data_IF_784263722857
#
_entry.id   IF_784263722857
#
_cell.length_a   1.000
_cell.length_b   1.000
_cell.length_c   1.000
_cell.angle_alpha   90.00
_cell.angle_beta   90.00
_cell.angle_gamma   90.00
#
_symmetry.space_group_name_H-M   'P 1'
#
loop_
_entity.id
_entity.type
_entity.pdbx_description
1 polymer ?
#
# COMPACT_ATOMS: atom_id res chain seq x y z
N UNK A 1 -51.68 34.72 -0.19
CA UNK A 1 -52.04 33.52 -1.29
C UNK A 1 -50.53 33.11 -1.56
N UNK A 2 -49.77 32.02 -1.39
CA UNK A 2 -48.62 31.66 -1.12
C UNK A 2 -48.46 31.01 -2.63
N UNK A 3 -47.59 31.25 -3.49
CA UNK A 3 -46.82 30.60 -4.52
C UNK A 3 -45.78 29.91 -4.19
N UNK A 4 -46.17 28.57 -4.09
CA UNK A 4 -44.56 27.41 -3.68
C UNK A 4 -44.81 27.44 -4.96
N UNK A 5 -42.94 27.83 -5.33
CA UNK A 5 -42.18 27.35 -6.22
C UNK A 5 -41.69 25.65 -5.81
N UNK A 6 -41.77 24.99 -6.58
CA UNK A 6 -41.90 23.38 -6.56
C UNK A 6 -40.55 23.32 -7.26
N UNK A 7 -39.17 23.32 -6.08
CA UNK A 7 -37.70 23.01 -6.68
C UNK A 7 -37.87 21.12 -6.79
N UNK A 8 -38.00 20.97 -8.56
CA UNK A 8 -37.52 20.06 -8.96
C UNK A 8 -36.79 19.48 -8.17
N UNK A 9 -36.57 18.32 -7.17
CA UNK A 9 -35.86 17.19 -7.22
C UNK A 9 -35.43 17.21 -8.09
N UNK A 10 -34.25 16.49 -8.58
CA UNK A 10 -33.16 16.51 -9.93
C UNK A 10 -33.16 15.30 -9.50
N UNK A 11 -33.81 14.45 -10.34
CA UNK A 11 -33.00 12.95 -10.09
C UNK A 11 -31.77 12.90 -10.39
N UNK A 12 -30.87 12.98 -9.70
CA UNK A 12 -29.22 12.33 -10.03
C UNK A 12 -29.30 10.53 -9.72
N UNK A 13 -29.95 9.93 -10.54
CA UNK A 13 -29.50 8.82 -11.03
C UNK A 13 -27.81 9.06 -10.93
N UNK A 14 -27.23 9.12 -9.92
CA UNK A 14 -25.77 9.09 -9.76
C UNK A 14 -25.27 7.35 -9.40
N UNK A 15 -24.49 6.47 -10.29
CA UNK A 15 -24.46 5.76 -10.03
C UNK A 15 -23.28 5.78 -8.91
N UNK A 16 -23.84 5.36 -7.63
CA UNK A 16 -22.74 5.92 -6.46
C UNK A 16 -22.23 4.60 -6.33
N UNK A 17 -20.43 4.74 -6.35
CA UNK A 17 -19.62 3.78 -6.19
C UNK A 17 -19.11 3.91 -4.57
N UNK A 18 -18.82 2.59 -3.88
CA UNK A 18 -17.99 2.49 -3.05
C UNK A 18 -16.63 2.30 -3.33
N UNK A 19 -15.64 3.08 -2.11
CA UNK A 19 -14.24 2.54 -2.13
C UNK A 19 -14.39 1.60 -0.81
N UNK A 20 -13.59 0.07 -1.17
CA UNK A 20 -13.18 -0.51 -0.68
C UNK A 20 -11.67 -0.55 -0.04
N UNK A 21 -11.24 -0.61 1.07
CA UNK A 21 -9.64 -0.25 0.86
C UNK A 21 -9.06 -1.45 1.59
N UNK A 22 -8.75 -2.18 0.93
CA UNK A 22 -7.53 -3.68 1.31
C UNK A 22 -6.64 -3.26 2.06
N UNK A 23 -6.34 -3.95 3.01
CA UNK A 23 -5.04 -3.09 3.64
C UNK A 23 -4.26 -4.48 4.58
N UNK A 24 -3.23 -4.81 4.81
CA UNK A 24 -2.25 -5.89 5.78
C UNK A 24 -3.33 -5.60 7.33
N UNK A 25 -3.08 -4.98 7.62
CA UNK A 25 -3.77 -5.25 8.95
C UNK A 25 -2.49 -5.56 10.00
N UNK A 26 -2.26 -4.70 11.25
CA UNK A 26 -1.11 -5.08 12.28
C UNK A 26 -1.68 -4.85 14.18
N UNK A 27 -0.61 -3.97 14.12
CA UNK A 27 -1.14 -3.44 15.49
C UNK A 27 -2.04 -1.94 15.83
N UNK A 28 -2.33 -1.84 17.03
CA UNK A 28 -3.45 -1.02 17.04
C UNK A 28 -3.15 0.53 16.21
N UNK A 29 -1.46 0.92 16.72
CA UNK A 29 -0.79 2.00 15.70
C UNK A 29 -0.75 2.17 14.24
N UNK A 30 -0.28 0.58 13.38
CA UNK A 30 -0.53 -0.03 11.85
C UNK A 30 -1.64 0.36 11.91
N UNK A 31 -2.90 0.25 12.54
CA UNK A 31 -4.30 -0.26 12.04
C UNK A 31 -4.87 1.36 11.85
N UNK A 32 -4.68 2.54 12.97
CA UNK A 32 -5.11 3.86 13.04
C UNK A 32 -4.30 4.59 12.13
N UNK A 33 -2.93 4.12 11.82
CA UNK A 33 -2.48 4.62 10.80
C UNK A 33 -2.65 4.97 9.23
N UNK A 34 -3.84 3.55 9.15
CA UNK A 34 -4.35 3.64 7.62
C UNK A 34 -5.38 4.48 7.69
N UNK A 35 -6.24 4.03 8.76
CA UNK A 35 -7.93 4.63 9.13
C UNK A 35 -7.58 6.15 8.92
N UNK A 36 -6.35 6.99 9.77
CA UNK A 36 -6.02 8.15 9.41
C UNK A 36 -6.12 8.17 7.81
N UNK A 37 -5.05 7.82 7.08
CA UNK A 37 -4.66 7.99 5.76
C UNK A 37 -6.10 8.09 4.89
N UNK A 38 -7.46 6.80 5.44
CA UNK A 38 -8.74 7.13 4.25
C UNK A 38 -9.29 7.64 5.17
N UNK A 39 -9.41 8.41 6.68
CA UNK A 39 -10.65 9.26 7.00
C UNK A 39 -10.87 10.10 6.16
N UNK A 40 -10.00 11.15 5.22
CA UNK A 40 -10.51 12.69 4.65
C UNK A 40 -11.16 11.94 3.28
N UNK A 41 -11.19 10.83 2.87
CA UNK A 41 -11.59 10.21 1.68
C UNK A 41 -13.00 9.83 1.99
N UNK A 42 -14.08 9.64 3.33
CA UNK A 42 -14.84 9.27 3.73
C UNK A 42 -16.18 10.65 3.57
N UNK A 43 -15.38 11.97 3.21
CA UNK A 43 -15.95 12.71 2.94
C UNK A 43 -16.26 13.37 1.24
N UNK A 44 -15.85 12.13 0.29
CA UNK A 44 -15.82 12.35 -0.93
C UNK A 44 -16.99 10.89 -1.35
N UNK A 45 -16.47 9.83 -0.60
CA UNK A 45 -17.37 7.90 -0.73
C UNK A 45 -17.73 7.48 0.34
N UNK A 46 -18.84 6.96 -0.10
CA UNK A 46 -18.90 5.56 0.95
C UNK A 46 -17.48 4.88 0.68
N UNK A 47 -16.79 4.58 2.31
CA UNK A 47 -15.68 3.56 2.37
C UNK A 47 -15.84 2.87 3.46
N UNK A 48 -15.06 1.65 3.39
CA UNK A 48 -15.32 0.54 4.35
C UNK A 48 -13.56 -0.14 4.28
N UNK A 49 -13.03 -0.66 5.52
CA UNK A 49 -11.38 -1.05 5.19
C UNK A 49 -11.50 -2.15 5.46
N UNK A 50 -10.85 -3.58 4.73
CA UNK A 50 -10.82 -4.66 5.08
C UNK A 50 -9.12 -4.41 5.55
N UNK A 51 -9.67 -5.67 6.63
CA UNK A 51 -7.77 -5.52 6.89
C UNK A 51 -7.51 -7.28 6.77
N UNK A 52 -6.13 -7.43 6.86
CA UNK A 52 -6.46 -9.49 6.81
C UNK A 52 -5.97 -10.09 5.49
N UNK A 53 -5.11 -8.87 5.02
CA UNK A 53 -4.31 -9.77 3.64
C UNK A 53 -5.64 -10.53 2.57
N UNK A 54 -6.60 -9.87 2.06
CA UNK A 54 -7.93 -10.62 1.56
C UNK A 54 -8.45 -11.49 2.42
N UNK A 55 -8.79 -11.25 3.82
CA UNK A 55 -9.85 -11.93 4.68
C UNK A 55 -10.95 -12.38 4.29
N UNK A 56 -11.27 -13.36 4.42
CA UNK A 56 -13.05 -13.43 3.80
C UNK A 56 -14.01 -12.42 4.66
N UNK A 57 -13.23 -12.69 6.03
CA UNK A 57 -14.31 -12.12 7.06
C UNK A 57 -14.37 -11.07 6.60
N UNK A 58 -13.52 -10.24 6.98
CA UNK A 58 -12.96 -8.64 7.19
C UNK A 58 -13.82 -8.17 5.63
N UNK A 59 -13.15 -8.86 4.15
CA UNK A 59 -13.93 -8.48 2.99
C UNK A 59 -15.18 -8.62 2.87
N UNK A 60 -15.81 -9.34 3.26
CA UNK A 60 -17.01 -9.61 3.42
C UNK A 60 -17.90 -8.61 4.47
N UNK A 61 -16.95 -8.28 5.97
CA UNK A 61 -18.00 -7.21 6.64
C UNK A 61 -17.71 -6.10 5.82
N UNK A 62 -16.78 -5.53 5.07
CA UNK A 62 -16.83 -4.11 4.24
C UNK A 62 -17.21 -4.04 3.00
N UNK A 63 -17.83 -5.25 1.99
CA UNK A 63 -18.36 -5.30 1.59
C UNK A 63 -20.42 -5.08 1.80
N UNK A 64 -20.91 -5.67 2.80
CA UNK A 64 -21.60 -5.69 3.48
C UNK A 64 -21.68 -4.10 3.85
N UNK A 65 -20.90 -3.42 4.50
CA UNK A 65 -21.19 -2.20 4.96
C UNK A 65 -21.69 -1.45 3.74
N UNK A 66 -20.97 -1.27 2.59
CA UNK A 66 -20.91 -0.56 1.57
C UNK A 66 -22.61 -0.74 0.61
N UNK A 67 -22.58 -2.36 0.69
CA UNK A 67 -24.09 -2.50 -0.25
C UNK A 67 -25.28 -2.14 0.84
N UNK A 68 -24.90 -1.77 2.39
CA UNK A 68 -26.17 -1.48 3.49
C UNK A 68 -26.05 -0.08 2.96
N UNK A 69 -24.99 1.21 2.27
CA UNK A 69 -25.18 2.02 1.96
C UNK A 69 -25.86 2.29 0.38
N UNK A 70 -26.39 1.78 -0.27
CA UNK A 70 -27.01 1.38 -1.41
C UNK A 70 -26.09 1.51 -2.66
N UNK A 71 -24.78 1.51 -2.67
CA UNK A 71 -23.76 1.75 -4.12
C UNK A 71 -24.38 0.21 -4.76
N UNK A 72 -23.74 0.86 -6.16
CA UNK A 72 -23.83 0.82 -7.26
C UNK A 72 -22.82 -0.39 -7.44
N UNK A 73 -21.69 -0.28 -7.23
CA UNK A 73 -20.87 -0.94 -7.87
C UNK A 73 -19.33 -0.35 -6.17
N UNK A 74 -18.12 -1.52 -6.47
CA UNK A 74 -17.32 -1.07 -5.46
C UNK A 74 -15.86 -0.69 -5.85
N UNK A 75 -14.96 -0.17 -5.92
CA UNK A 75 -13.64 0.13 -6.45
C UNK A 75 -12.97 -0.63 -5.01
N UNK A 76 -11.93 -1.59 -5.52
CA UNK A 76 -11.35 -2.00 -4.73
C UNK A 76 -9.78 -1.90 -4.26
N UNK A 77 -9.69 -0.84 -3.36
CA UNK A 77 -8.11 -0.37 -3.80
C UNK A 77 -6.82 -1.32 -2.83
N UNK A 78 -5.66 -1.62 -3.22
CA UNK A 78 -5.67 -3.17 -2.96
C UNK A 78 -4.08 -2.10 -1.87
N UNK A 79 -4.16 -1.74 -0.99
CA UNK A 79 -3.15 -0.96 -0.17
C UNK A 79 -2.08 -1.72 -0.01
N UNK A 80 -1.21 -2.47 -0.42
CA UNK A 80 -0.34 -3.27 -0.32
C UNK A 80 1.19 -2.61 -1.15
N UNK A 81 2.32 -3.19 -0.94
CA UNK A 81 3.27 -3.06 -1.86
C UNK A 81 3.03 -3.27 -3.40
N UNK A 82 3.55 -4.63 -3.30
CA UNK A 82 3.16 -5.07 -4.73
C UNK A 82 1.95 -5.13 -5.07
N UNK A 83 1.94 -5.20 -6.52
CA UNK A 83 0.13 -5.35 -6.97
C UNK A 83 0.08 -7.46 -6.81
N UNK A 84 1.25 -7.97 -7.12
CA UNK A 84 0.99 -9.74 -6.70
C UNK A 84 0.39 -9.58 -5.42
N UNK A 85 0.02 -8.92 -4.34
CA UNK A 85 0.50 -9.08 -2.94
C UNK A 85 -1.48 -9.57 -3.06
N UNK A 86 -1.65 -10.70 -2.81
CA UNK A 86 -2.63 -11.27 -2.54
C UNK A 86 -3.80 -11.37 -3.42
N UNK A 87 -3.04 -11.02 -5.09
CA UNK A 87 -4.14 -10.62 -5.97
C UNK A 87 -4.90 -11.44 -5.86
N UNK A 88 -4.57 -13.07 -6.66
CA UNK A 88 -5.25 -14.33 -6.76
C UNK A 88 -6.15 -14.81 -5.85
N UNK A 89 -5.99 -14.53 -4.15
CA UNK A 89 -6.89 -14.78 -3.66
C UNK A 89 -7.86 -13.78 -3.23
N UNK A 90 -8.03 -12.72 -3.73
CA UNK A 90 -8.87 -11.49 -3.83
C UNK A 90 -9.66 -11.31 -5.17
N UNK A 91 -9.41 -11.53 -6.17
CA UNK A 91 -10.05 -11.98 -7.15
C UNK A 91 -11.08 -13.37 -7.52
N UNK A 92 -10.10 -14.30 -6.52
CA UNK A 92 -11.12 -15.51 -6.77
C UNK A 92 -12.68 -15.03 -5.27
N UNK A 93 -12.12 -14.24 -4.41
CA UNK A 93 -12.93 -14.25 -3.34
C UNK A 93 -14.36 -13.17 -3.35
N UNK A 94 -13.84 -12.15 -4.75
CA UNK A 94 -15.00 -11.38 -5.40
C UNK A 94 -15.35 -11.78 -6.22
N UNK A 95 -14.94 -12.77 -6.88
CA UNK A 95 -15.73 -13.59 -8.09
C UNK A 95 -15.29 -13.10 -9.87
N UNK A 96 -14.40 -12.15 -9.62
CA UNK A 96 -13.73 -11.75 -10.40
C UNK A 96 -12.92 -12.90 -11.62
N UNK A 97 -12.82 -14.12 -10.58
CA UNK A 97 -12.08 -15.75 -10.93
C UNK A 97 -12.62 -16.68 -10.79
N UNK A 98 -12.46 -17.85 -11.41
CA UNK A 98 -13.28 -19.27 -11.47
C UNK A 98 -12.48 -19.81 -10.44
N UNK A 99 -10.65 -20.05 -10.18
CA UNK A 99 -9.81 -20.86 -10.05
C UNK A 99 -9.49 -20.48 -8.75
N UNK A 100 -9.67 -21.18 -7.59
CA UNK A 100 -8.68 -20.95 -6.34
C UNK A 100 -7.41 -20.66 -5.92
N UNK A 101 -7.25 -20.19 -5.40
CA UNK A 101 -5.46 -19.81 -5.37
C UNK A 101 -5.13 -21.19 -4.47
N UNK A 102 -3.78 -21.80 -4.88
CA UNK A 102 -3.33 -22.88 -4.21
C UNK A 102 -3.80 -23.17 -2.93
N UNK A 103 -3.38 -22.37 -2.06
CA UNK A 103 -3.00 -22.12 -1.49
C UNK A 103 -4.18 -20.63 -0.85
N UNK A 104 -4.74 -20.74 0.60
CA UNK A 104 -5.15 -19.47 1.34
C UNK A 104 -4.20 -19.03 1.83
N UNK A 105 -4.19 -17.79 1.95
CA UNK A 105 -3.55 -17.07 3.28
C UNK A 105 -4.56 -16.97 4.44
N UNK A 106 -4.71 -17.37 5.36
CA UNK A 106 -5.34 -17.07 6.90
C UNK A 106 -4.79 -16.43 7.68
N UNK A 107 -4.67 -15.09 8.29
CA UNK A 107 -4.04 -14.86 9.30
C UNK A 107 -5.26 -14.98 10.58
N UNK A 108 -5.34 -15.75 11.92
CA UNK A 108 -6.74 -15.91 12.76
C UNK A 108 -6.63 -17.26 12.83
N UNK A 109 -7.10 -17.30 14.62
CA UNK A 109 -7.11 -18.28 15.38
C UNK A 109 -8.10 -19.39 14.83
N UNK A 110 -8.83 -19.63 13.18
CA UNK A 110 -9.06 -20.24 12.45
C UNK A 110 -8.53 -20.52 11.28
N UNK A 111 -7.18 -21.20 11.39
CA UNK A 111 -6.16 -21.73 9.82
C UNK A 111 -7.42 -22.80 9.68
N UNK A 112 -8.41 -22.58 8.77
CA UNK A 112 -8.94 -23.38 7.80
C UNK A 112 -7.81 -24.52 6.80
N UNK A 113 -7.63 -25.06 7.62
CA UNK A 113 -6.28 -25.63 6.46
C UNK A 113 -7.31 -26.67 5.54
N UNK A 114 -7.67 -26.82 4.27
CA UNK A 114 -8.21 -27.38 3.81
C UNK A 114 -9.75 -27.59 3.68
N UNK A 115 -10.55 -26.35 3.78
CA UNK A 115 -11.84 -25.84 3.79
C UNK A 115 -11.37 -24.86 2.11
N UNK A 116 -12.02 -25.41 1.15
CA UNK A 116 -12.23 -24.52 -0.02
C UNK A 116 -13.28 -23.03 0.18
N UNK A 117 -12.69 -22.67 0.52
CA UNK A 117 -13.54 -21.01 0.75
C UNK A 117 -14.46 -20.87 -0.47
N UNK A 118 -15.34 -20.36 -0.80
CA UNK A 118 -16.41 -20.13 -1.55
C UNK A 118 -15.41 -18.52 -2.07
N UNK A 119 -16.14 -18.24 -3.46
CA UNK A 119 -16.38 -16.75 -3.64
C UNK A 119 -17.40 -15.86 -2.52
N UNK A 120 -17.19 -14.37 -2.25
CA UNK A 120 -18.21 -14.10 -1.41
C UNK A 120 -19.33 -13.41 -2.35
N UNK A 121 -20.55 -13.59 -1.76
CA UNK A 121 -22.15 -13.42 -2.48
C UNK A 121 -21.94 -12.23 -2.60
N UNK A 122 -22.29 -11.75 -3.90
CA UNK A 122 -22.32 -10.04 -3.83
C UNK A 122 -23.13 -9.65 -4.72
N UNK A 123 -24.04 -8.22 -4.41
CA UNK A 123 -24.87 -7.95 -5.00
C UNK A 123 -24.67 -6.55 -5.99
N UNK A 124 -23.46 -6.42 -5.76
CA UNK A 124 -22.67 -5.06 -6.39
C UNK A 124 -21.90 -5.63 -7.18
N UNK A 125 -21.28 -4.45 -8.41
CA UNK A 125 -20.41 -4.81 -8.95
C UNK A 125 -19.43 -4.47 -8.73
N UNK A 126 -18.00 -5.22 -8.51
CA UNK A 126 -16.38 -4.57 -8.26
C UNK A 126 -15.49 -4.75 -9.51
N UNK A 127 -14.33 -3.83 -9.21
CA UNK A 127 -13.40 -4.12 -10.10
C UNK A 127 -12.17 -3.54 -8.74
N UNK A 128 -10.76 -4.72 -9.11
CA UNK A 128 -9.80 -4.17 -8.27
C UNK A 128 -8.66 -3.11 -9.07
N UNK A 129 -7.68 -2.82 -7.89
CA UNK A 129 -6.79 -1.96 -8.23
C UNK A 129 -5.79 -2.73 -9.65
N UNK A 130 -5.26 -2.58 -10.32
CA UNK A 130 -3.88 -3.07 -10.80
C UNK A 130 -2.68 -3.01 -10.54
N UNK A 131 -2.45 -1.90 -9.87
CA UNK A 131 -1.52 -1.57 -9.06
C UNK A 131 -1.02 -1.83 -7.74
N UNK A 132 -0.15 -1.24 -7.55
CA UNK A 132 -0.04 -1.20 -5.78
C UNK A 132 1.11 0.21 -5.55
N UNK A 133 1.67 0.28 -3.90
CA UNK A 133 2.30 1.27 -4.09
C UNK A 133 3.42 1.18 -4.73
N UNK A 134 4.46 -0.07 -5.26
CA UNK A 134 5.05 0.25 -5.93
C UNK A 134 5.45 0.95 -7.25
N UNK A 135 4.08 0.90 -7.22
CA UNK A 135 4.00 1.58 -9.27
C UNK A 135 3.44 3.07 -8.98
N UNK A 136 3.45 3.43 -7.92
CA UNK A 136 2.83 4.98 -7.76
C UNK A 136 3.89 5.85 -7.33
N UNK A 137 3.90 6.79 -8.35
CA UNK A 137 5.33 8.25 -8.54
C UNK A 137 4.97 8.79 -6.83
N UNK A 138 3.56 8.68 -6.54
CA UNK A 138 3.32 9.36 -5.24
C UNK A 138 4.65 9.11 -4.31
N UNK A 139 4.91 7.52 -4.03
CA UNK A 139 6.04 7.03 -3.13
C UNK A 139 7.31 7.76 -3.13
N UNK A 140 7.86 8.06 -4.42
CA UNK A 140 8.97 8.42 -4.56
C UNK A 140 9.15 9.89 -4.00
N UNK A 141 7.83 10.13 -4.09
CA UNK A 141 7.63 11.99 -3.50
C UNK A 141 7.66 11.88 -1.87
N UNK A 142 7.08 10.71 -1.37
CA UNK A 142 7.56 11.00 0.02
C UNK A 142 9.02 10.11 0.31
N UNK A 143 9.33 9.70 -0.28
CA UNK A 143 10.85 9.10 -0.38
C UNK A 143 11.97 10.45 0.17
N UNK A 144 11.37 11.16 -1.23
CA UNK A 144 12.38 12.51 -1.24
C UNK A 144 11.89 13.47 -0.23
N UNK A 145 10.98 13.34 0.34
CA UNK A 145 10.28 14.61 1.49
C UNK A 145 10.98 14.40 2.69
N UNK A 146 11.00 13.15 3.00
CA UNK A 146 11.87 12.35 4.26
C UNK A 146 13.39 12.11 4.42
N UNK A 147 13.60 11.87 2.77
CA UNK A 147 15.19 12.42 3.11
C UNK A 147 16.03 13.39 3.17
N UNK A 148 15.02 14.54 2.19
CA UNK A 148 15.08 16.30 2.61
C UNK A 148 14.80 16.53 4.39
N UNK A 149 13.57 16.21 4.40
CA UNK A 149 13.40 16.29 5.90
C UNK A 149 14.59 15.97 7.17
N UNK A 150 15.48 14.85 6.75
CA UNK A 150 16.93 13.98 7.12
C UNK A 150 17.74 14.44 7.13
N UNK A 151 17.97 15.50 6.10
CA UNK A 151 19.35 15.89 5.88
C UNK A 151 19.54 17.19 6.40
N UNK A 152 20.89 17.50 6.65
CA UNK A 152 21.87 18.64 6.98
C UNK A 152 22.31 19.76 6.11
N UNK A 153 22.40 19.22 4.77
CA UNK A 153 22.73 19.59 3.82
C UNK A 153 24.34 19.99 3.68
N UNK A 154 24.72 19.11 4.23
CA UNK A 154 26.49 18.46 4.02
C UNK A 154 25.99 18.05 2.66
N UNK A 155 26.48 18.20 1.42
CA UNK A 155 26.83 17.55 0.11
C UNK A 155 27.62 16.21 0.32
N UNK A 156 27.41 15.36 1.59
CA UNK A 156 28.20 14.17 1.61
C UNK A 156 27.29 13.70 2.45
N UNK A 157 26.30 13.36 2.27
CA UNK A 157 25.53 12.24 3.00
C UNK A 157 24.63 11.34 1.52
N UNK A 158 24.59 10.01 2.15
CA UNK A 158 24.26 9.26 1.56
C UNK A 158 22.48 8.25 1.96
N UNK A 159 21.63 8.15 1.02
CA UNK A 159 20.50 7.93 1.47
C UNK A 159 20.75 6.29 0.79
N UNK A 160 20.09 5.09 1.90
CA UNK A 160 19.85 3.81 1.99
C UNK A 160 18.06 4.15 2.11
N UNK A 161 17.81 3.22 1.57
CA UNK A 161 16.08 2.88 0.92
C UNK A 161 16.31 1.25 1.35
N UNK A 162 15.57 0.56 2.46
CA UNK A 162 14.89 -0.61 2.46
C UNK A 162 13.81 -0.92 2.65
N UNK A 163 13.86 -2.03 1.21
CA UNK A 163 11.96 -2.96 1.41
C UNK A 163 11.74 -3.95 2.19
N UNK A 164 11.29 -4.76 2.29
CA UNK A 164 10.45 -6.22 3.04
C UNK A 164 11.36 -6.99 2.37
N UNK A 165 11.03 -6.89 0.85
CA UNK A 165 11.62 -7.95 -0.24
C UNK A 165 10.59 -9.22 -0.77
N UNK A 166 11.04 -9.72 -1.20
CA UNK A 166 10.69 -11.36 -1.38
C UNK A 166 11.73 -12.44 -1.77
N UNK A 167 10.64 -13.52 -1.89
CA UNK A 167 11.70 -14.83 -1.48
C UNK A 167 12.32 -15.47 -2.76
N UNK A 168 11.40 -15.33 -3.73
CA UNK A 168 11.97 -15.40 -4.66
C UNK A 168 13.31 -14.70 -5.75
N UNK A 169 13.74 -14.63 -6.20
CA UNK A 169 14.92 -14.03 -6.46
C UNK A 169 14.94 -13.28 -7.49
N UNK A 170 13.91 -13.67 -8.84
CA UNK A 170 13.47 -13.29 -9.67
C UNK A 170 12.45 -11.82 -8.99
N UNK A 171 11.62 -12.07 -8.64
CA UNK A 171 10.45 -11.21 -8.04
C UNK A 171 11.50 -10.19 -6.77
N UNK A 172 12.39 -10.50 -6.41
CA UNK A 172 13.17 -9.84 -5.16
C UNK A 172 13.95 -8.77 -6.30
N UNK A 173 14.49 -9.24 -7.12
CA UNK A 173 14.63 -8.18 -7.96
C UNK A 173 14.10 -6.89 -8.80
N UNK A 174 12.85 -7.90 -9.51
CA UNK A 174 11.81 -6.64 -10.18
C UNK A 174 11.35 -5.35 -8.66
N UNK A 175 11.04 -6.19 -7.78
CA UNK A 175 10.92 -5.26 -6.35
C UNK A 175 12.10 -4.02 -6.51
N UNK A 176 13.11 -4.57 -6.46
CA UNK A 176 14.56 -3.87 -6.27
C UNK A 176 14.50 -2.31 -7.14
N UNK A 177 14.46 -3.20 -8.53
CA UNK A 177 14.50 -2.36 -9.45
C UNK A 177 13.17 -0.95 -9.91
N UNK A 178 11.69 -1.58 -9.26
CA UNK A 178 10.74 -0.73 -9.21
C UNK A 178 10.83 0.52 -8.35
N UNK A 179 11.36 -0.20 -6.78
CA UNK A 179 11.71 0.74 -5.85
C UNK A 179 12.95 1.90 -6.33
N UNK A 180 13.87 1.25 -6.73
CA UNK A 180 15.22 2.00 -7.70
C UNK A 180 14.58 3.29 -8.45
N UNK A 181 13.55 3.04 -9.41
CA UNK A 181 13.00 3.94 -10.05
C UNK A 181 12.48 5.13 -9.09
N UNK A 182 11.73 4.55 -8.16
CA UNK A 182 10.94 5.61 -7.40
C UNK A 182 11.98 6.23 -6.29
N UNK A 183 13.64 5.65 -6.20
CA UNK A 183 14.76 6.59 -5.75
C UNK A 183 15.04 7.18 -6.29
N UNK A 184 14.50 7.91 -7.78
CA UNK A 184 15.24 8.91 -8.97
C UNK A 184 14.71 9.93 -8.09
N UNK A 185 13.54 10.13 -7.91
CA UNK A 185 12.87 10.98 -6.98
C UNK A 185 13.60 11.91 -5.84
N UNK A 186 14.58 11.31 -5.27
CA UNK A 186 15.59 11.52 -4.78
C UNK A 186 16.53 12.01 -5.08
N UNK A 187 17.24 11.30 -5.96
CA UNK A 187 18.34 11.70 -6.65
C UNK A 187 18.30 13.12 -7.71
N UNK A 188 16.82 13.20 -7.95
CA UNK A 188 16.82 14.25 -8.76
C UNK A 188 17.13 15.61 -7.68
N UNK A 189 16.66 15.30 -6.56
CA UNK A 189 16.83 16.56 -5.65
C UNK A 189 18.76 16.79 -5.55
N UNK A 190 19.63 16.18 -6.46
CA UNK A 190 21.20 16.97 -6.43
C UNK A 190 21.35 16.85 -5.30
N UNK A 191 21.14 16.46 -4.11
CA UNK A 191 21.48 16.95 -2.63
C UNK A 191 22.52 15.42 -2.39
N UNK A 192 22.45 14.48 -2.74
CA UNK A 192 22.72 12.94 -2.10
C UNK A 192 23.82 12.90 -2.94
N UNK A 193 25.02 12.21 -2.20
CA UNK A 193 26.33 11.66 -3.02
C UNK A 193 25.71 10.30 -3.72
N UNK A 194 25.14 9.40 -3.02
CA UNK A 194 24.94 8.21 -3.07
C UNK A 194 23.24 7.99 -3.00
N UNK A 195 22.33 7.26 -3.32
CA UNK A 195 21.10 6.80 -3.29
C UNK A 195 21.23 5.68 -3.63
N UNK A 196 20.87 4.50 -2.69
CA UNK A 196 20.85 2.90 -2.84
C UNK A 196 20.12 2.20 -2.39
N UNK A 197 19.13 0.77 -2.83
CA UNK A 197 18.00 0.17 -2.58
C UNK A 197 18.46 -0.84 -2.32
N UNK A 198 17.78 -1.35 -0.93
CA UNK A 198 18.22 -2.75 -0.69
C UNK A 198 16.69 -3.71 -0.31
N UNK A 199 16.72 -4.39 0.00
CA UNK A 199 15.57 -5.48 0.37
C UNK A 199 16.21 -6.10 1.58
N UNK A 200 15.61 -6.63 3.12
CA UNK A 200 16.04 -7.27 3.93
C UNK A 200 15.90 -8.57 3.45
N UNK A 201 14.78 -9.15 2.77
CA UNK A 201 14.15 -10.23 2.30
C UNK A 201 13.75 -10.92 3.92
N UNK A 202 12.69 -10.51 4.24
CA UNK A 202 12.88 -10.66 6.26
C UNK A 202 11.88 -11.74 6.45
N UNK A 203 11.42 -12.28 5.75
CA UNK A 203 11.19 -14.25 6.04
C UNK A 203 11.88 -15.28 5.58
N UNK A 204 13.38 -14.89 5.15
CA UNK A 204 13.93 -16.24 4.40
C UNK A 204 14.92 -16.02 4.99
N UNK A 205 15.05 -16.89 6.08
CA UNK A 205 16.65 -16.73 6.65
C UNK A 205 17.90 -17.01 6.22
N UNK A 206 18.53 -17.61 5.44
CA UNK A 206 19.51 -17.47 4.13
C UNK A 206 19.71 -16.44 3.64
N UNK A 207 18.39 -15.80 3.16
CA UNK A 207 18.88 -14.60 2.45
C UNK A 207 18.72 -13.65 3.14
N UNK A 208 17.92 -13.17 4.01
CA UNK A 208 17.97 -12.24 5.24
C UNK A 208 19.40 -12.01 5.61
N UNK A 209 20.09 -12.98 6.31
CA UNK A 209 21.43 -13.13 6.15
C UNK A 209 21.98 -12.51 5.36
N UNK A 210 22.42 -12.67 3.80
CA UNK A 210 22.85 -12.50 2.78
C UNK A 210 22.59 -10.59 2.83
N UNK A 211 21.36 -10.29 2.99
CA UNK A 211 20.85 -9.37 2.64
C UNK A 211 21.23 -8.34 3.84
N UNK A 212 20.86 -8.57 4.84
CA UNK A 212 21.46 -8.11 5.96
C UNK A 212 22.77 -7.33 5.93
N UNK A 213 24.04 -8.43 5.58
CA UNK A 213 25.24 -7.68 5.80
C UNK A 213 25.32 -6.98 4.59
N UNK A 214 24.77 -6.85 3.21
CA UNK A 214 25.36 -5.95 2.50
C UNK A 214 24.39 -4.34 3.10
N UNK A 215 23.19 -4.47 3.54
CA UNK A 215 22.72 -3.43 4.13
C UNK A 215 23.46 -2.66 5.29
N UNK A 216 24.09 -3.57 5.87
CA UNK A 216 25.12 -2.93 7.23
C UNK A 216 26.36 -2.23 6.47
N UNK A 217 26.87 -3.59 5.29
CA UNK A 217 27.73 -2.95 4.37
C UNK A 217 27.99 -1.54 3.99
N UNK A 218 26.79 -1.41 3.50
CA UNK A 218 26.62 -0.19 3.12
C UNK A 218 26.44 1.26 3.84
N UNK A 219 25.65 1.19 5.15
CA UNK A 219 25.95 2.23 6.00
C UNK A 219 27.03 2.20 7.17
N UNK A 220 27.89 1.15 6.93
CA UNK A 220 29.28 1.21 7.32
C UNK A 220 30.30 2.15 6.24
N UNK A 221 30.26 1.91 5.29
CA UNK A 221 30.96 2.59 4.32
C UNK A 221 31.01 4.16 4.13
N UNK A 222 29.63 4.30 4.75
CA UNK A 222 28.96 6.06 4.68
C UNK A 222 28.86 6.07 6.38
N UNK A 223 30.07 5.63 7.13
CA UNK A 223 29.86 6.14 8.55
C UNK A 223 30.87 6.98 9.18
N UNK A 224 31.69 7.90 8.16
CA UNK A 224 32.42 8.65 8.32
C UNK A 224 32.26 10.10 8.36
N UNK A 225 32.68 10.51 9.92
CA UNK A 225 32.19 11.56 10.60
C UNK A 225 30.96 12.72 9.85
N UNK A 226 31.22 13.03 8.90
CA UNK A 226 30.41 14.14 7.90
C UNK A 226 29.65 13.61 6.54
N UNK A 227 29.89 11.95 6.47
CA UNK A 227 29.30 11.55 5.82
C UNK A 227 28.49 10.35 6.24
N UNK A 228 26.92 11.09 6.76
CA UNK A 228 25.99 9.86 7.44
C UNK A 228 24.84 9.52 6.37
N UNK A 229 24.63 8.19 6.62
CA UNK A 229 23.39 7.59 5.98
C UNK A 229 22.27 8.06 6.42
N UNK A 230 21.48 8.37 5.75
CA UNK A 230 19.98 8.35 5.75
C UNK A 230 19.32 6.92 5.34
N UNK A 231 18.61 6.90 6.81
CA UNK A 231 18.02 5.23 6.00
C UNK A 231 16.49 5.36 6.28
N UNK A 232 15.94 5.04 4.91
CA UNK A 232 14.20 5.33 4.71
C UNK A 232 13.38 3.63 4.43
N UNK A 233 12.74 3.26 5.77
CA UNK A 233 11.95 2.40 5.13
C UNK A 233 10.92 2.50 4.42
N UNK A 234 11.08 1.64 3.40
CA UNK A 234 10.05 1.54 2.23
C UNK A 234 8.95 0.27 3.01
N UNK A 235 8.20 0.65 3.43
CA UNK A 235 7.16 0.08 4.42
C UNK A 235 5.68 0.87 4.43
N UNK A 236 4.80 0.34 4.57
CA UNK A 236 3.64 1.45 4.66
C UNK A 236 3.38 2.11 5.74
N UNK A 237 4.38 1.61 7.52
CA UNK A 237 3.83 1.88 8.51
C UNK A 237 5.20 1.31 9.46
N UNK A 238 5.94 2.42 9.84
CA UNK A 238 7.34 2.25 10.96
C UNK A 238 8.44 1.80 9.92
N UNK A 239 9.26 1.54 11.13
CA UNK A 239 10.87 1.22 10.92
C UNK A 239 10.89 -0.49 10.10
N UNK A 240 10.12 -0.84 11.27
CA UNK A 240 10.30 -2.67 11.23
C UNK A 240 11.41 -3.20 11.89
N UNK A 241 12.21 -4.10 11.17
CA UNK A 241 13.09 -5.19 11.99
C UNK A 241 14.74 -4.09 11.80
N UNK A 242 14.84 -2.88 10.91
CA UNK A 242 15.62 -2.62 10.25
C UNK A 242 16.88 -1.77 11.77
N UNK A 243 16.25 -1.57 12.58
CA UNK A 243 16.80 -0.99 13.75
C UNK A 243 17.55 -2.19 14.45
N UNK A 244 16.97 -3.61 14.64
CA UNK A 244 17.98 -4.47 15.43
C UNK A 244 19.01 -4.69 13.70
N UNK A 245 18.75 -4.50 12.34
CA UNK A 245 19.40 -5.30 11.94
C UNK A 245 20.73 -4.22 11.88
N UNK A 246 20.52 -2.60 12.10
CA UNK A 246 21.25 -1.81 12.30
C UNK A 246 21.94 -1.31 13.64
N UNK A 247 21.81 -2.39 14.41
CA UNK A 247 22.20 -1.89 15.58
C UNK A 247 23.49 -1.91 15.87
N UNK A 248 24.76 -0.95 16.74
CA UNK A 248 25.89 -0.27 16.77
C UNK A 248 26.24 0.32 15.30
N UNK A 249 25.63 0.99 14.38
CA UNK A 249 25.75 1.47 13.74
C UNK A 249 25.30 3.05 13.34
N UNK A 250 25.90 3.90 13.34
CA UNK A 250 25.84 5.11 12.36
C UNK A 250 24.81 5.90 11.49
N UNK A 251 23.50 6.47 12.03
CA UNK A 251 22.54 6.42 10.53
C UNK A 251 21.56 7.54 11.23
N UNK A 252 21.27 7.93 10.06
CA UNK A 252 19.74 9.29 10.73
C UNK A 252 18.47 8.34 9.86
N UNK A 253 17.52 8.60 10.29
CA UNK A 253 16.32 7.98 10.31
C UNK A 253 15.26 8.50 11.13
N UNK A 254 13.99 8.53 10.75
CA UNK A 254 12.86 8.98 11.62
C UNK A 254 12.08 7.68 11.96
N UNK A 255 12.14 7.03 11.22
CA UNK A 255 11.73 5.83 11.68
C UNK A 255 10.10 5.53 11.27
N UNK A 256 9.99 6.54 10.04
CA UNK A 256 8.62 6.72 9.48
C UNK A 256 8.54 5.74 8.04
N UNK A 257 7.35 5.09 7.93
CA UNK A 257 6.91 4.44 6.25
C UNK A 257 6.33 5.27 5.47
N UNK A 258 5.55 5.02 4.61
CA UNK A 258 5.13 5.62 3.71
C UNK A 258 4.25 6.73 4.88
N UNK A 259 3.24 6.15 5.08
CA UNK A 259 2.40 6.53 6.53
C UNK A 259 3.12 7.19 7.47
N UNK A 260 2.35 8.79 7.85
CA UNK A 260 1.14 9.16 7.41
C UNK A 260 1.27 10.01 6.52
N UNK A 261 1.84 10.06 5.45
CA UNK A 261 1.73 10.91 4.18
C UNK A 261 0.75 11.07 3.69
N UNK A 262 0.40 12.24 3.67
CA UNK A 262 -1.06 12.53 2.31
C UNK A 262 -0.89 11.97 1.04
N UNK A 263 0.52 11.91 0.29
CA UNK A 263 0.37 11.45 -0.72
C UNK A 263 -0.04 9.84 -0.83
N UNK A 264 -0.11 9.05 0.38
CA UNK A 264 -0.79 7.51 0.57
C UNK A 264 -2.45 7.87 0.11
N UNK A 265 -3.21 8.90 0.74
CA UNK A 265 -5.00 9.57 0.78
C UNK A 265 -4.34 9.95 -1.40
N UNK A 266 -3.98 10.51 -1.19
CA UNK A 266 -3.97 10.77 -3.07
C UNK A 266 -3.84 9.94 -4.11
N UNK A 267 -2.84 8.62 -3.36
CA UNK A 267 -3.06 7.59 -4.51
C UNK A 267 -4.10 6.55 -4.42
N UNK A 268 -4.78 6.34 -3.06
CA UNK A 268 -5.82 6.21 -2.79
C UNK A 268 -6.69 6.41 -3.22
N UNK A 269 -7.51 8.02 -3.53
CA UNK A 269 -8.05 8.71 -4.26
C UNK A 269 -8.15 8.42 -5.78
N UNK A 270 -6.78 9.02 -6.31
CA UNK A 270 -6.98 8.44 -7.60
C UNK A 270 -6.94 7.04 -8.47
N UNK A 271 -6.45 6.02 -7.46
CA UNK A 271 -6.61 5.00 -8.13
C UNK A 271 -8.61 4.69 -7.72
N UNK A 272 -8.87 5.08 -6.80
CA UNK A 272 -10.32 4.60 -7.08
C UNK A 272 -10.84 5.43 -8.01
N UNK A 273 -10.88 6.25 -8.27
CA UNK A 273 -11.28 7.55 -9.36
C UNK A 273 -11.63 6.68 -10.83
N UNK A 274 -9.79 6.05 -10.65
CA UNK A 274 -9.66 5.33 -11.98
C UNK A 274 -10.83 4.34 -12.03
N UNK A 275 -10.89 3.69 -11.65
CA UNK A 275 -11.71 2.48 -11.33
C UNK A 275 -13.20 2.71 -11.38
N UNK A 276 -13.70 3.68 -10.43
CA UNK A 276 -15.07 4.31 -11.06
C UNK A 276 -15.26 4.28 -12.29
N UNK A 277 -14.00 5.25 -12.61
CA UNK A 277 -14.82 5.41 -14.43
C UNK A 277 -14.19 4.26 -15.31
N UNK A 278 -13.86 2.98 -15.06
CA UNK A 278 -14.10 2.26 -15.71
C UNK A 278 -15.79 1.00 -14.99
N UNK A 279 -15.47 1.34 -14.20
CA UNK A 279 -16.75 0.44 -13.81
C UNK A 279 -17.88 1.28 -14.28
N UNK A 280 -18.13 2.70 -14.75
CA UNK A 280 -19.05 3.58 -15.50
C UNK A 280 -19.32 3.15 -16.78
N UNK A 281 -17.78 2.63 -17.60
CA UNK A 281 -17.74 2.31 -18.84
C UNK A 281 -18.34 1.13 -18.87
N UNK A 282 -18.19 -0.09 -18.06
CA UNK A 282 -18.54 -1.47 -18.44
C UNK A 282 -20.69 -1.32 -18.29
N UNK A 283 -21.13 -0.16 -17.48
CA UNK A 283 -22.19 -0.35 -17.33
C UNK A 283 -22.71 0.02 -18.17
N UNK A 284 -22.25 1.30 -18.93
CA UNK A 284 -22.87 2.18 -20.01
C UNK A 284 -22.56 0.70 -21.37
N UNK A 285 -21.92 -0.05 -21.25
CA UNK A 285 -21.75 -1.06 -22.61
C UNK A 285 -22.95 -2.46 -22.77
N UNK A 286 -23.46 -2.59 -21.68
CA UNK A 286 -24.65 -3.38 -21.25
C UNK A 286 -26.23 -3.46 -21.70
#
# INVERSE_FOLDING_TARGET
>A
MTWLAAATADAQNSNSCGLMVMAHGGGDQWNTAVETAVMPLREEFPVAIAFGMANPVTMKAAVTELEEQHVDCIAVVRLFMSAHSFLHQTEYLLGLREDPPAFFISHGSQAHHGSKLLPLDLSTRVKISETALLDAPEMGEILAANALALSDSSGTESVLIIAHGAGDDKVNAEWIQKLDLLADSIRSTGLFSEVAVHSLREDWEDKRAKSQKKIRQFVEAHSQDKDRTIVLPFRLYGFGPYEAVLEGLAYRSNGRGLLPSPAVTEWIRRTANELFLELEEIASAE
#
